data_IF_521613910640
#
_entry.id   IF_521613910640
#
_cell.length_a   1.000
_cell.length_b   1.000
_cell.length_c   1.000
_cell.angle_alpha   90.00
_cell.angle_beta   90.00
_cell.angle_gamma   90.00
#
_symmetry.space_group_name_H-M   'P 1'
#
loop_
_entity.id
_entity.type
_entity.pdbx_description
1 polymer ?
#
# COMPACT_ATOMS: atom_id res chain seq x y z
N UNK A 1 -7.88 -23.84 -17.63
CA UNK A 1 -7.84 -25.40 -17.65
C UNK A 1 -6.57 -25.58 -18.18
N UNK A 2 -5.47 -25.74 -16.92
CA UNK A 2 -3.90 -25.80 -17.17
C UNK A 2 -3.17 -27.32 -16.80
N UNK A 3 -4.76 -28.47 -17.68
CA UNK A 3 -4.47 -29.93 -16.86
C UNK A 3 -3.47 -30.29 -18.23
N UNK A 4 -3.60 -29.70 -19.69
CA UNK A 4 -2.73 -30.41 -20.74
C UNK A 4 -1.56 -29.62 -20.73
N UNK A 5 -0.11 -29.15 -20.40
CA UNK A 5 0.95 -28.60 -21.27
C UNK A 5 1.20 -28.91 -22.71
N UNK A 6 0.74 -28.32 -23.44
CA UNK A 6 1.26 -28.30 -24.88
C UNK A 6 2.19 -29.46 -25.05
N UNK A 7 2.02 -30.42 -25.73
CA UNK A 7 3.55 -30.70 -26.25
C UNK A 7 4.54 -30.40 -27.23
N UNK A 8 5.99 -30.33 -27.05
CA UNK A 8 6.64 -30.33 -28.34
C UNK A 8 6.05 -29.98 -29.57
N UNK A 9 5.58 -31.15 -29.86
CA UNK A 9 4.93 -30.72 -31.12
C UNK A 9 3.98 -30.03 -31.28
N UNK A 10 3.25 -29.93 -30.84
CA UNK A 10 1.97 -28.77 -31.08
C UNK A 10 2.22 -27.41 -30.70
N UNK A 11 3.50 -27.11 -30.50
CA UNK A 11 4.03 -25.49 -29.88
C UNK A 11 4.96 -25.17 -31.22
N UNK A 12 5.25 -26.58 -32.14
CA UNK A 12 6.08 -26.46 -33.40
C UNK A 12 4.93 -25.88 -34.44
N UNK A 13 3.60 -26.37 -34.22
CA UNK A 13 2.69 -25.89 -35.22
C UNK A 13 1.91 -24.64 -35.33
N UNK A 14 1.86 -24.24 -33.61
CA UNK A 14 0.99 -23.12 -33.39
C UNK A 14 2.39 -21.53 -33.52
N UNK A 15 3.22 -22.03 -33.61
CA UNK A 15 4.74 -20.91 -33.85
C UNK A 15 5.02 -20.84 -35.31
N UNK A 16 4.44 -19.35 -35.77
CA UNK A 16 4.53 -19.31 -37.02
C UNK A 16 5.86 -18.28 -37.13
N UNK A 17 6.36 -18.30 -36.20
CA UNK A 17 8.35 -17.03 -36.29
C UNK A 17 9.24 -18.56 -36.50
N UNK A 18 9.96 -17.96 -37.80
CA UNK A 18 11.59 -18.81 -37.90
C UNK A 18 12.27 -19.33 -36.91
N UNK A 19 11.98 -17.95 -36.53
CA UNK A 19 13.68 -17.98 -34.99
C UNK A 19 13.15 -18.31 -33.96
N UNK A 20 11.90 -18.22 -33.46
CA UNK A 20 11.23 -18.71 -32.52
C UNK A 20 11.22 -20.74 -33.08
N UNK A 21 10.66 -20.69 -33.81
CA UNK A 21 11.07 -22.43 -34.39
C UNK A 21 12.17 -22.67 -34.13
N UNK A 22 13.28 -22.55 -34.55
CA UNK A 22 14.57 -22.72 -34.42
C UNK A 22 15.03 -23.19 -33.04
N UNK A 23 14.69 -21.98 -32.27
CA UNK A 23 14.34 -21.74 -30.48
C UNK A 23 14.23 -22.94 -29.74
N UNK A 24 13.05 -23.21 -29.87
CA UNK A 24 12.26 -24.70 -30.01
C UNK A 24 13.01 -25.72 -30.20
N UNK A 25 13.32 -25.84 -31.86
CA UNK A 25 14.07 -26.91 -31.74
C UNK A 25 16.10 -27.50 -31.14
N UNK A 26 15.99 -25.91 -30.65
CA UNK A 26 17.28 -26.58 -29.65
C UNK A 26 17.18 -26.77 -28.53
N UNK A 27 15.61 -26.45 -27.82
CA UNK A 27 15.80 -26.79 -26.31
C UNK A 27 15.05 -28.59 -26.31
N UNK A 28 14.51 -29.00 -27.57
CA UNK A 28 14.11 -30.01 -27.83
C UNK A 28 15.58 -31.05 -27.80
N UNK A 29 16.30 -30.76 -28.55
CA UNK A 29 17.88 -31.33 -28.46
C UNK A 29 18.84 -31.35 -27.10
N UNK A 30 18.29 -30.81 -26.16
CA UNK A 30 18.71 -30.43 -24.84
C UNK A 30 18.28 -31.67 -23.75
N UNK A 31 18.69 -32.71 -23.44
CA UNK A 31 18.39 -34.12 -22.68
C UNK A 31 18.72 -32.87 -20.94
N UNK A 32 17.69 -31.95 -20.81
CA UNK A 32 18.32 -31.62 -19.21
C UNK A 32 17.10 -31.88 -18.42
N UNK A 33 17.04 -32.10 -17.08
CA UNK A 33 16.09 -31.73 -15.97
C UNK A 33 15.96 -30.60 -15.98
N UNK A 34 15.00 -29.65 -16.95
CA UNK A 34 14.99 -28.78 -16.28
C UNK A 34 13.99 -28.42 -15.32
N UNK A 35 14.10 -27.84 -14.16
CA UNK A 35 13.15 -27.09 -13.59
C UNK A 35 12.15 -25.93 -14.11
N UNK A 36 10.81 -26.46 -14.35
CA UNK A 36 10.06 -25.83 -15.22
C UNK A 36 9.40 -24.48 -14.86
N UNK A 37 9.85 -24.50 -13.48
CA UNK A 37 9.52 -22.93 -12.58
C UNK A 37 10.77 -22.20 -13.25
N UNK A 38 11.86 -22.83 -13.31
CA UNK A 38 12.98 -21.68 -13.56
C UNK A 38 13.38 -21.43 -14.98
N UNK A 39 12.72 -22.20 -15.48
CA UNK A 39 12.30 -22.13 -16.80
C UNK A 39 11.52 -20.63 -17.75
N UNK A 40 10.46 -21.00 -16.48
CA UNK A 40 9.11 -20.24 -16.53
C UNK A 40 9.80 -18.59 -15.92
N UNK A 41 10.50 -18.51 -15.00
CA UNK A 41 11.10 -17.29 -14.68
C UNK A 41 11.78 -16.86 -15.49
N UNK A 42 13.00 -17.42 -16.20
CA UNK A 42 13.27 -16.92 -17.47
C UNK A 42 12.61 -16.44 -18.44
N UNK A 43 11.83 -17.04 -18.80
CA UNK A 43 10.53 -16.55 -20.02
C UNK A 43 10.03 -15.19 -19.83
N UNK A 44 9.60 -15.52 -18.16
CA UNK A 44 8.83 -13.84 -17.62
C UNK A 44 9.98 -12.63 -17.98
N UNK A 45 10.98 -13.37 -17.49
CA UNK A 45 12.13 -12.17 -17.08
C UNK A 45 12.60 -11.57 -19.04
N UNK A 46 12.82 -12.41 -19.66
CA UNK A 46 12.58 -12.11 -21.24
C UNK A 46 11.37 -11.10 -22.24
N UNK A 47 10.41 -11.83 -21.76
CA UNK A 47 9.28 -10.91 -21.85
C UNK A 47 9.03 -10.05 -21.34
N UNK A 48 9.33 -9.37 -19.76
CA UNK A 48 9.16 -8.52 -19.22
C UNK A 48 10.28 -7.68 -20.18
N UNK A 49 11.85 -8.22 -20.40
CA UNK A 49 12.81 -6.69 -21.24
C UNK A 49 12.36 -6.44 -22.49
N UNK A 50 11.77 -7.51 -23.20
CA UNK A 50 10.93 -7.64 -24.86
C UNK A 50 9.66 -5.93 -24.52
N UNK A 51 9.09 -5.75 -23.37
CA UNK A 51 7.58 -5.25 -23.20
C UNK A 51 8.56 -4.03 -22.88
N UNK A 52 9.14 -3.96 -22.20
CA UNK A 52 9.95 -2.64 -21.65
C UNK A 52 10.39 -2.13 -22.73
N UNK A 53 11.20 -2.52 -23.50
CA UNK A 53 11.99 -1.90 -24.72
C UNK A 53 10.71 -1.61 -25.49
N UNK A 54 10.09 -2.32 -26.20
CA UNK A 54 8.68 -1.65 -27.26
C UNK A 54 8.28 -0.17 -26.18
N UNK A 55 7.57 -0.48 -24.89
CA UNK A 55 6.96 0.42 -24.93
C UNK A 55 7.82 1.83 -23.62
N UNK A 56 9.11 1.64 -24.05
CA UNK A 56 9.85 2.83 -23.93
C UNK A 56 10.03 3.14 -25.37
N UNK A 57 10.55 2.45 -26.46
CA UNK A 57 10.80 2.97 -27.60
C UNK A 57 8.92 3.39 -27.91
N UNK A 58 8.42 3.07 -28.10
CA UNK A 58 6.80 3.76 -28.08
C UNK A 58 6.88 5.21 -27.68
N UNK A 59 7.05 5.08 -26.62
CA UNK A 59 7.14 6.66 -25.21
C UNK A 59 8.46 7.58 -26.52
N UNK A 60 9.42 7.23 -25.92
CA UNK A 60 10.56 8.07 -26.49
C UNK A 60 10.02 8.74 -28.03
N UNK A 61 9.50 7.83 -29.05
CA UNK A 61 9.42 8.37 -30.92
C UNK A 61 7.81 9.17 -30.84
N UNK A 62 7.03 9.02 -29.43
CA UNK A 62 5.54 9.42 -29.67
C UNK A 62 5.62 10.87 -28.74
N UNK A 63 6.41 10.77 -27.01
CA UNK A 63 5.40 11.44 -26.34
C UNK A 63 6.89 12.17 -25.43
N UNK A 64 7.67 11.95 -25.64
CA UNK A 64 9.22 12.53 -24.41
C UNK A 64 8.99 14.32 -24.56
N UNK A 65 9.18 14.57 -26.52
CA UNK A 65 9.80 15.81 -26.66
C UNK A 65 8.72 16.83 -26.67
N UNK A 66 7.28 16.25 -26.18
CA UNK A 66 6.05 17.31 -26.38
C UNK A 66 5.49 17.77 -24.93
N UNK A 67 5.90 16.75 -23.93
CA UNK A 67 5.12 16.78 -22.43
C UNK A 67 6.35 17.21 -21.55
N UNK A 68 5.71 17.34 -20.47
CA UNK A 68 6.50 18.54 -19.86
C UNK A 68 7.15 17.05 -18.23
N UNK A 69 8.27 17.41 -18.03
CA UNK A 69 8.79 16.75 -16.92
C UNK A 69 7.96 15.53 -15.98
N UNK A 70 6.76 16.59 -15.54
CA UNK A 70 5.82 15.64 -14.34
C UNK A 70 5.00 14.54 -15.37
N UNK A 71 4.91 15.12 -16.84
CA UNK A 71 4.16 14.12 -17.49
C UNK A 71 4.70 12.65 -17.74
N UNK A 72 5.97 13.38 -18.07
CA UNK A 72 6.63 12.11 -18.50
C UNK A 72 7.38 11.13 -17.64
N UNK A 73 7.29 11.68 -16.41
CA UNK A 73 7.63 10.63 -15.13
C UNK A 73 5.98 10.01 -14.43
N UNK A 74 5.00 10.79 -15.13
CA UNK A 74 3.76 10.04 -14.69
C UNK A 74 2.89 8.80 -15.64
N UNK A 75 3.61 8.97 -16.75
CA UNK A 75 4.01 7.99 -18.12
C UNK A 75 4.75 6.94 -17.75
N UNK A 76 6.38 7.39 -18.06
CA UNK A 76 6.89 5.77 -16.97
C UNK A 76 6.38 5.23 -16.30
N UNK A 77 6.03 5.47 -14.76
CA UNK A 77 5.23 5.46 -13.92
C UNK A 77 4.38 3.91 -14.19
N UNK A 78 3.58 4.25 -15.50
CA UNK A 78 2.06 3.80 -15.74
C UNK A 78 2.64 2.62 -17.33
N UNK A 79 3.92 2.88 -17.81
CA UNK A 79 5.02 1.95 -18.37
C UNK A 79 5.33 0.97 -17.60
N UNK A 80 5.69 1.36 -16.11
CA UNK A 80 6.14 0.06 -15.57
C UNK A 80 5.03 -0.36 -14.90
N UNK A 81 3.87 -0.24 -14.31
CA UNK A 81 3.12 -0.89 -14.12
C UNK A 81 2.26 -1.60 -15.11
N UNK A 82 2.14 -1.30 -15.80
CA UNK A 82 1.50 -2.26 -17.23
C UNK A 82 2.43 -3.56 -17.10
N UNK A 83 3.78 -2.89 -17.39
CA UNK A 83 4.79 -4.46 -17.63
C UNK A 83 4.54 -5.12 -16.03
N UNK A 84 4.70 -4.22 -15.37
CA UNK A 84 4.38 -5.48 -13.93
C UNK A 84 3.34 -6.30 -13.99
N UNK A 85 2.14 -5.26 -14.52
CA UNK A 85 0.86 -6.33 -14.42
C UNK A 85 0.69 -7.13 -15.10
N UNK A 86 1.25 -7.46 -16.53
CA UNK A 86 1.83 -8.36 -17.66
C UNK A 86 2.06 -9.81 -17.06
N UNK A 87 3.71 -9.11 -16.14
CA UNK A 87 4.77 -10.26 -15.94
C UNK A 87 4.18 -10.80 -14.71
N UNK A 88 2.92 -10.24 -13.84
CA UNK A 88 3.23 -11.04 -12.61
C UNK A 88 2.05 -12.42 -12.36
N UNK A 89 2.25 -13.55 -13.06
CA UNK A 89 2.21 -14.33 -12.88
C UNK A 89 2.31 -15.49 -11.82
N UNK A 90 1.83 -15.27 -11.30
CA UNK A 90 1.72 -15.67 -9.66
C UNK A 90 1.41 -17.69 -10.16
N UNK A 91 2.36 -18.51 -9.96
CA UNK A 91 1.54 -19.52 -9.79
C UNK A 91 0.37 -19.84 -8.85
N UNK A 92 -0.59 -20.49 -9.07
CA UNK A 92 -1.74 -20.49 -8.03
C UNK A 92 -1.01 -20.72 -6.38
N UNK A 93 -0.58 -20.21 -5.52
CA UNK A 93 -0.38 -20.53 -4.48
C UNK A 93 -0.58 -21.35 -3.51
N UNK A 94 -1.84 -21.71 -4.04
CA UNK A 94 -2.37 -23.06 -2.99
C UNK A 94 -3.45 -23.56 -4.32
N UNK A 95 -3.12 -24.94 -4.03
CA UNK A 95 -3.96 -26.13 -4.65
C UNK A 95 -5.04 -26.73 -3.89
N UNK A 96 -6.28 -26.66 -4.21
CA UNK A 96 -6.93 -27.09 -3.84
C UNK A 96 -7.15 -28.21 -2.74
N UNK A 97 -6.12 -28.86 -2.84
CA UNK A 97 -5.92 -29.95 -1.75
C UNK A 97 -4.98 -29.65 -0.83
N UNK A 98 -4.45 -28.54 -0.95
CA UNK A 98 -3.74 -27.58 0.20
C UNK A 98 -4.06 -26.88 1.33
N UNK A 99 -5.53 -26.43 0.99
CA UNK A 99 -6.62 -25.35 1.55
C UNK A 99 -7.34 -26.48 2.54
N UNK A 100 -6.26 -25.78 3.48
CA UNK A 100 -7.77 -25.84 5.12
C UNK A 100 -9.07 -25.35 5.17
N UNK A 101 -10.22 -26.31 5.41
CA UNK A 101 -11.75 -25.44 5.71
C UNK A 101 -11.64 -24.41 6.69
N UNK A 102 -11.00 -24.57 7.58
CA UNK A 102 -10.78 -23.49 9.49
C UNK A 102 -9.03 -23.01 8.94
N UNK A 103 -9.40 -21.90 8.74
CA UNK A 103 -8.31 -20.65 9.00
C UNK A 103 -7.28 -21.38 10.71
N UNK A 104 -6.33 -20.54 10.40
CA UNK A 104 -4.97 -21.01 11.60
C UNK A 104 -5.86 -19.57 12.59
N UNK A 105 -4.87 -19.82 13.79
CA UNK A 105 -5.27 -18.37 14.50
C UNK A 105 -3.81 -17.14 13.92
N UNK A 106 -2.82 -17.73 13.29
CA UNK A 106 -1.99 -16.98 12.80
C UNK A 106 -2.51 -16.23 11.59
N UNK A 107 -3.60 -16.65 10.76
CA UNK A 107 -4.76 -15.72 9.45
C UNK A 107 -5.55 -15.55 10.52
N UNK A 108 -6.44 -15.76 11.13
CA UNK A 108 -7.43 -14.91 11.75
C UNK A 108 -6.46 -13.81 12.90
N UNK A 109 -5.53 -13.79 13.39
CA UNK A 109 -4.60 -12.72 13.67
C UNK A 109 -4.52 -11.55 12.95
N UNK A 110 -4.84 -12.09 11.74
CA UNK A 110 -4.54 -10.66 10.41
C UNK A 110 -5.82 -9.99 10.13
N UNK A 111 -6.75 -10.44 10.75
CA UNK A 111 -8.06 -9.63 10.54
C UNK A 111 -8.35 -8.34 11.36
N UNK A 112 -8.60 -7.49 10.84
CA UNK A 112 -8.48 -6.21 11.40
C UNK A 112 -9.93 -5.98 12.05
N UNK A 113 -10.41 -5.45 13.27
CA UNK A 113 -11.48 -4.95 13.19
C UNK A 113 -11.63 -3.42 13.07
N UNK A 114 -12.58 -3.55 12.62
CA UNK A 114 -13.59 -2.04 12.60
C UNK A 114 -13.03 -1.16 13.62
N UNK A 115 -13.47 -1.09 14.93
CA UNK A 115 -13.24 -0.31 16.14
C UNK A 115 -14.09 0.65 16.48
N UNK A 116 -15.38 0.01 15.96
CA UNK A 116 -16.62 0.95 16.36
C UNK A 116 -17.08 0.33 17.40
N UNK A 117 -17.15 -0.33 18.17
CA UNK A 117 -17.50 -1.34 19.01
C UNK A 117 -17.67 -2.62 18.88
N UNK A 118 -17.20 -3.58 20.31
CA UNK A 118 -17.38 -5.02 20.16
C UNK A 118 -17.95 -5.71 19.88
N UNK A 119 -19.50 -5.53 19.62
CA UNK A 119 -20.31 -6.71 18.89
C UNK A 119 -20.33 -6.57 17.62
N UNK A 120 -20.05 -5.44 16.82
CA UNK A 120 -19.58 -5.59 15.52
C UNK A 120 -18.27 -6.17 15.22
N UNK A 121 -17.21 -5.82 15.86
CA UNK A 121 -15.71 -5.94 15.89
C UNK A 121 -15.41 -7.53 16.23
N UNK A 122 -16.83 -8.14 16.90
CA UNK A 122 -16.54 -9.90 16.73
C UNK A 122 -17.70 -10.29 15.68
N UNK A 123 -18.15 -9.28 14.58
CA UNK A 123 -18.99 -10.28 13.78
C UNK A 123 -18.25 -9.77 11.85
N UNK A 124 -18.16 -8.82 12.40
CA UNK A 124 -17.48 -7.92 10.69
C UNK A 124 -15.95 -7.55 11.21
N UNK A 125 -15.35 -8.30 10.20
CA UNK A 125 -13.77 -8.01 10.50
C UNK A 125 -13.25 -7.88 8.76
N UNK A 126 -11.98 -7.19 8.68
CA UNK A 126 -11.35 -7.19 7.14
C UNK A 126 -10.55 -7.79 7.08
N UNK A 127 -10.31 -8.68 5.95
CA UNK A 127 -9.48 -8.99 5.39
C UNK A 127 -8.22 -8.46 5.15
N UNK A 128 -6.82 -8.52 4.92
CA UNK A 128 -5.65 -7.30 4.36
C UNK A 128 -6.25 -7.50 2.90
N UNK A 129 -6.85 -8.29 2.14
CA UNK A 129 -7.11 -8.10 1.02
C UNK A 129 -8.26 -7.85 0.42
N UNK A 130 -9.16 -7.24 1.07
CA UNK A 130 -10.57 -6.63 1.01
C UNK A 130 -10.11 -5.35 1.25
N UNK A 131 -11.18 -4.82 0.01
CA UNK A 131 -11.37 -3.57 -0.51
C UNK A 131 -12.58 -3.11 0.34
N UNK A 132 -13.05 -2.48 1.08
CA UNK A 132 -13.92 -1.87 1.77
C UNK A 132 -14.31 -0.10 1.04
N UNK A 133 -15.60 -0.25 0.70
CA UNK A 133 -16.13 0.86 0.01
C UNK A 133 -17.22 1.76 1.60
N UNK A 134 -17.16 2.27 1.98
CA UNK A 134 -17.58 3.58 3.16
C UNK A 134 -18.37 4.60 2.19
N UNK A 135 -19.58 4.15 2.18
CA UNK A 135 -20.75 5.26 1.36
C UNK A 135 -21.67 5.93 2.30
N UNK A 136 -21.85 6.92 1.31
CA UNK A 136 -22.88 7.67 2.30
C UNK A 136 -22.86 9.32 1.66
N UNK A 137 -24.45 10.02 2.12
CA UNK A 137 -24.74 11.37 1.70
C UNK A 137 -23.72 12.39 2.09
N UNK A 138 -23.76 14.03 1.51
CA UNK A 138 -22.94 14.70 2.55
C UNK A 138 -22.93 14.84 3.68
N UNK A 139 -22.31 15.12 4.62
CA UNK A 139 -21.85 15.11 6.00
C UNK A 139 -22.68 13.97 7.03
N UNK A 140 -22.76 12.89 6.10
CA UNK A 140 -22.72 11.71 6.82
C UNK A 140 -22.04 11.13 7.64
N UNK A 141 -20.34 11.49 7.55
CA UNK A 141 -18.86 11.22 8.60
C UNK A 141 -18.29 9.91 7.94
N UNK A 142 -18.32 9.81 6.35
CA UNK A 142 -17.62 9.04 5.27
C UNK A 142 -15.94 9.44 6.24
N UNK A 143 -15.86 10.24 6.18
CA UNK A 143 -14.20 10.71 6.29
C UNK A 143 -14.02 10.29 7.98
N UNK A 144 -15.11 10.92 8.79
CA UNK A 144 -14.80 10.75 10.40
C UNK A 144 -14.51 8.82 10.24
N UNK A 145 -15.44 8.06 10.03
CA UNK A 145 -15.08 6.71 9.84
C UNK A 145 -13.86 6.53 9.16
N UNK A 146 -13.78 6.25 8.20
CA UNK A 146 -12.13 6.28 7.85
C UNK A 146 -10.89 6.85 8.45
N UNK A 147 -11.40 8.28 9.64
CA UNK A 147 -10.64 8.30 10.26
C UNK A 147 -10.30 7.65 12.05
N UNK A 148 -11.40 7.06 12.05
CA UNK A 148 -11.35 5.89 13.25
C UNK A 148 -10.53 4.62 12.82
N UNK A 149 -10.96 3.83 11.34
CA UNK A 149 -10.34 2.88 10.90
C UNK A 149 -8.95 3.17 11.12
N UNK A 150 -8.36 4.41 10.31
CA UNK A 150 -6.94 4.72 10.58
C UNK A 150 -6.53 5.26 12.11
N UNK A 151 -7.08 5.52 12.49
CA UNK A 151 -7.28 5.36 14.54
C UNK A 151 -6.74 4.04 14.94
N UNK A 152 -7.77 3.27 14.50
CA UNK A 152 -7.62 2.07 15.37
C UNK A 152 -6.54 1.02 14.98
N UNK A 153 -6.43 0.62 13.26
CA UNK A 153 -5.46 0.02 12.90
C UNK A 153 -4.36 0.50 13.81
N UNK A 154 -3.94 2.11 13.99
CA UNK A 154 -2.63 3.04 14.36
C UNK A 154 -2.48 2.32 15.98
N UNK A 155 -3.46 2.32 16.43
CA UNK A 155 -3.08 2.01 18.11
C UNK A 155 -3.35 0.38 18.02
N UNK A 156 -3.91 -0.37 17.30
CA UNK A 156 -3.83 -1.36 17.48
C UNK A 156 -2.46 -2.39 17.10
N UNK A 157 -1.46 -1.09 16.80
CA UNK A 157 0.24 -1.49 16.48
C UNK A 157 0.40 -1.76 15.20
N UNK A 158 -0.58 -1.33 14.09
CA UNK A 158 -0.36 -1.25 12.63
C UNK A 158 0.12 -0.46 11.87
N UNK A 159 0.61 -0.28 11.11
CA UNK A 159 0.62 0.60 10.00
C UNK A 159 -0.43 0.88 9.61
N UNK A 160 -1.35 3.20 9.04
CA UNK A 160 -1.89 3.05 8.49
C UNK A 160 -1.78 4.57 7.42
N UNK A 161 -1.92 4.14 6.40
CA UNK A 161 -1.73 5.01 5.13
C UNK A 161 -3.29 5.62 4.50
N UNK A 162 -3.11 6.74 5.09
CA UNK A 162 -4.44 7.94 4.28
C UNK A 162 -4.56 8.85 3.73
N UNK A 163 -4.86 8.60 2.44
CA UNK A 163 -4.57 9.33 1.13
C UNK A 163 -6.10 10.76 1.60
N UNK A 164 -5.82 11.61 1.12
CA UNK A 164 -7.19 12.93 1.50
C UNK A 164 -6.62 13.73 0.14
N UNK A 165 -8.19 14.02 -0.82
CA UNK A 165 -8.06 14.70 -1.91
C UNK A 165 -8.70 16.10 -1.44
N UNK A 166 -10.04 16.25 -0.83
CA UNK A 166 -10.86 17.12 -0.07
C UNK A 166 -10.08 17.87 1.26
N UNK A 167 -9.38 16.96 1.92
CA UNK A 167 -9.03 17.64 3.25
C UNK A 167 -6.93 17.69 3.34
N UNK A 168 -6.99 18.85 3.99
CA UNK A 168 -5.26 18.58 4.27
C UNK A 168 -4.73 17.90 4.98
N UNK A 169 -3.44 16.88 4.97
CA UNK A 169 -3.44 16.81 6.03
C UNK A 169 -3.34 16.93 7.33
N UNK A 170 -3.14 18.00 7.96
CA UNK A 170 -3.13 18.50 9.59
C UNK A 170 -4.59 18.25 9.67
N UNK A 171 -5.65 18.44 8.67
CA UNK A 171 -7.19 18.70 9.52
C UNK A 171 -7.15 17.44 9.71
N UNK A 172 -6.93 16.17 8.64
CA UNK A 172 -6.98 14.26 8.76
C UNK A 172 -6.70 14.16 10.16
N UNK A 173 -5.00 14.30 10.59
CA UNK A 173 -4.03 14.45 11.00
C UNK A 173 -4.93 14.66 13.02
N UNK A 174 -5.17 15.98 12.50
CA UNK A 174 -5.96 16.60 13.86
C UNK A 174 -7.52 15.65 14.57
N UNK A 175 -8.12 15.14 13.38
CA UNK A 175 -9.36 14.27 14.14
C UNK A 175 -8.78 13.40 14.42
N UNK A 176 -7.87 12.21 13.47
CA UNK A 176 -7.34 11.35 13.99
C UNK A 176 -6.90 11.07 15.94
N UNK A 177 -5.87 12.04 15.69
CA UNK A 177 -5.36 12.91 17.31
C UNK A 177 -6.78 12.87 17.78
N UNK A 178 -7.69 13.20 17.76
CA UNK A 178 -9.20 13.63 18.15
C UNK A 178 -9.69 12.42 19.01
N UNK A 179 -9.85 11.48 17.91
CA UNK A 179 -10.51 10.10 18.35
C UNK A 179 -8.96 9.54 19.05
N UNK A 180 -8.12 9.51 18.89
CA UNK A 180 -7.09 8.54 19.78
C UNK A 180 -7.11 8.98 21.15
N UNK A 181 -7.22 10.82 21.57
CA UNK A 181 -7.02 11.39 22.68
C UNK A 181 -8.47 11.38 23.13
N UNK A 182 -9.74 11.14 22.70
CA UNK A 182 -10.92 11.68 22.69
C UNK A 182 -11.24 12.91 23.72
N UNK A 183 -10.50 14.28 23.28
CA UNK A 183 -10.43 15.49 23.24
C UNK A 183 -11.51 15.74 21.97
N UNK A 184 -12.18 16.75 22.01
CA UNK A 184 -13.20 17.30 21.31
C UNK A 184 -12.34 18.16 20.00
N UNK A 185 -12.78 17.97 18.91
CA UNK A 185 -12.02 18.41 17.66
C UNK A 185 -11.86 19.87 17.56
N UNK A 186 -12.87 20.27 18.32
CA UNK A 186 -13.04 21.89 18.22
C UNK A 186 -11.83 22.49 19.53
N UNK A 187 -11.52 21.86 20.12
CA UNK A 187 -10.71 22.41 21.24
C UNK A 187 -9.32 22.33 20.61
N UNK A 188 -8.86 20.28 19.88
CA UNK A 188 -7.67 20.78 19.58
C UNK A 188 -7.35 21.68 18.85
N UNK A 189 -7.97 21.94 17.21
CA UNK A 189 -8.39 22.85 16.68
C UNK A 189 -8.04 24.18 16.82
N UNK A 190 -8.64 24.65 18.28
CA UNK A 190 -8.51 26.04 18.81
C UNK A 190 -7.42 26.23 19.68
N UNK A 191 -6.70 25.43 20.13
CA UNK A 191 -5.93 25.36 20.46
C UNK A 191 -6.25 25.47 22.58
N UNK A 192 -7.65 25.54 22.55
CA UNK A 192 -8.48 25.29 24.02
C UNK A 192 -8.32 24.27 24.65
N UNK A 193 -6.78 23.80 25.34
CA UNK A 193 -6.59 22.58 25.99
C UNK A 193 -6.12 23.48 27.09
N UNK A 194 -7.02 22.24 28.52
CA UNK A 194 -6.40 21.92 29.67
C UNK A 194 -4.61 21.30 29.19
N UNK A 195 -4.26 21.38 30.54
CA UNK A 195 -3.14 20.84 30.80
C UNK A 195 -2.63 19.82 30.65
N UNK A 196 -3.81 18.89 31.27
CA UNK A 196 -4.23 17.29 30.94
C UNK A 196 -3.76 16.86 29.26
N UNK A 197 -4.77 17.76 28.96
CA UNK A 197 -5.15 17.22 27.25
C UNK A 197 -3.97 17.59 26.59
N UNK A 198 -3.21 18.54 26.37
CA UNK A 198 -2.06 19.07 26.35
C UNK A 198 -0.63 17.92 26.38
N UNK A 199 -1.13 17.18 27.92
CA UNK A 199 -0.10 16.49 28.17
C UNK A 199 -0.35 15.08 27.43
N UNK A 200 -1.85 14.88 26.87
CA UNK A 200 -2.40 13.64 26.45
C UNK A 200 -2.12 13.89 24.99
N UNK A 201 -2.22 15.26 24.08
CA UNK A 201 -2.09 15.41 22.65
C UNK A 201 -0.18 15.22 22.76
N UNK A 202 0.61 15.37 23.53
CA UNK A 202 1.95 15.91 23.28
C UNK A 202 2.34 14.35 23.24
N UNK A 203 1.66 13.52 24.24
CA UNK A 203 1.91 12.09 24.33
C UNK A 203 1.49 10.91 23.27
N UNK A 204 0.44 11.39 22.78
CA UNK A 204 0.26 10.79 21.11
C UNK A 204 1.18 11.32 19.87
N UNK A 205 1.19 12.75 20.02
CA UNK A 205 2.28 12.39 18.94
C UNK A 205 3.60 12.46 19.19
N UNK A 206 4.06 12.44 20.87
CA UNK A 206 6.08 12.08 20.66
C UNK A 206 5.72 10.17 20.79
N UNK A 207 4.89 9.59 20.68
CA UNK A 207 4.30 8.57 20.67
C UNK A 207 4.43 7.59 18.73
N UNK A 208 4.84 8.59 18.08
CA UNK A 208 4.96 8.35 16.53
C UNK A 208 6.61 8.07 16.57
N UNK A 209 7.01 8.92 16.89
CA UNK A 209 9.11 8.98 17.12
C UNK A 209 9.72 7.79 18.34
N UNK A 210 10.76 7.39 17.49
CA UNK A 210 11.60 6.43 18.38
C UNK A 210 12.17 7.52 19.29
N UNK A 211 11.86 6.68 20.52
CA UNK A 211 12.46 7.80 21.84
C UNK A 211 11.53 8.97 22.24
N UNK A 212 10.49 9.47 21.59
CA UNK A 212 9.80 10.91 21.68
C UNK A 212 9.34 11.13 23.23
N UNK A 213 9.01 9.89 23.85
CA UNK A 213 8.43 9.86 24.80
C UNK A 213 9.63 10.57 25.95
N UNK A 214 10.76 10.79 25.70
CA UNK A 214 12.04 11.34 26.39
C UNK A 214 12.13 13.13 26.13
N UNK A 215 11.31 13.80 25.35
CA UNK A 215 11.10 14.80 25.22
C UNK A 215 9.59 15.49 26.25
N UNK A 216 8.97 14.66 26.32
CA UNK A 216 7.58 15.11 27.05
C UNK A 216 7.76 16.24 28.43
N UNK A 217 9.24 15.54 29.00
CA UNK A 217 9.23 16.32 30.56
C UNK A 217 9.17 17.79 30.26
N UNK A 218 10.09 18.03 29.30
CA UNK A 218 10.45 19.81 28.95
C UNK A 218 9.15 20.13 27.92
N UNK A 219 8.41 19.64 27.03
CA UNK A 219 7.19 19.81 26.87
C UNK A 219 5.96 20.29 27.73
N UNK A 220 5.93 19.77 28.97
CA UNK A 220 5.27 19.40 30.02
C UNK A 220 5.70 21.02 30.95
N UNK A 221 6.63 21.48 31.11
CA UNK A 221 7.33 22.15 31.50
C UNK A 221 7.31 24.05 30.44
N UNK A 222 7.40 23.47 29.25
CA UNK A 222 7.15 24.94 28.20
C UNK A 222 5.80 25.22 27.28
N UNK A 223 4.78 24.17 27.33
CA UNK A 223 3.73 24.16 26.57
C UNK A 223 3.78 24.65 25.41
N UNK A 224 5.32 24.52 24.83
CA UNK A 224 5.46 25.27 23.18
C UNK A 224 5.58 23.69 22.43
N UNK A 225 4.49 23.39 21.77
CA UNK A 225 3.93 22.81 20.83
C UNK A 225 5.34 22.45 19.44
N UNK A 226 5.34 23.90 18.92
CA UNK A 226 5.98 24.61 17.86
C UNK A 226 7.36 23.90 17.82
N UNK A 227 8.36 23.98 19.28
CA UNK A 227 10.21 23.50 19.84
C UNK A 227 9.93 21.70 19.96
N UNK A 228 8.36 21.56 20.61
CA UNK A 228 8.67 20.23 20.61
C UNK A 228 8.25 19.25 19.66
N UNK A 229 7.73 19.71 18.65
CA UNK A 229 7.27 19.07 17.41
C UNK A 229 8.82 19.44 16.09
N UNK A 230 9.30 20.00 16.63
CA UNK A 230 10.76 20.31 15.75
C UNK A 230 11.77 19.90 16.09
N UNK A 231 11.72 19.16 17.67
CA UNK A 231 12.72 18.52 18.30
C UNK A 231 12.23 16.82 17.95
N UNK A 232 11.08 16.88 17.64
CA UNK A 232 10.63 15.48 17.86
C UNK A 232 11.07 14.79 16.00
N UNK A 233 11.03 15.89 15.27
CA UNK A 233 11.32 15.40 13.86
C UNK A 233 12.60 15.13 13.52
N UNK A 234 13.46 15.53 14.54
CA UNK A 234 14.76 14.82 14.26
C UNK A 234 15.01 13.35 14.79
N UNK A 235 14.22 13.17 15.23
CA UNK A 235 14.34 11.34 15.83
C UNK A 235 13.72 10.41 14.45
N UNK A 236 13.99 9.15 14.42
CA UNK A 236 13.14 8.46 13.33
C UNK A 236 11.54 8.18 13.75
N UNK A 237 10.93 7.79 13.13
CA UNK A 237 9.41 7.32 12.82
C UNK A 237 9.53 5.73 13.55
N UNK A 238 9.00 5.30 14.24
CA UNK A 238 8.82 3.90 14.62
C UNK A 238 8.53 2.89 13.34
N UNK A 239 9.79 2.24 12.87
CA UNK A 239 9.50 1.05 11.77
C UNK A 239 8.14 0.66 11.55
N UNK A 240 7.71 0.15 12.95
CA UNK A 240 7.16 -1.03 13.27
C UNK A 240 5.45 -0.68 12.69
N UNK A 241 4.90 0.68 12.87
CA UNK A 241 4.16 1.70 13.51
C UNK A 241 4.41 2.91 12.72
N UNK A 242 3.45 2.96 11.61
CA UNK A 242 3.99 4.43 11.01
C UNK A 242 2.31 4.71 10.54
N UNK A 243 1.87 6.21 10.93
CA UNK A 243 0.67 6.69 10.51
C UNK A 243 1.17 7.34 9.27
N UNK A 244 0.77 7.45 8.50
CA UNK A 244 0.93 8.50 7.14
C UNK A 244 -0.22 9.04 6.75
N UNK A 245 -0.53 10.84 6.22
CA UNK A 245 -1.25 10.93 5.96
C UNK A 245 -0.79 12.20 4.71
N UNK A 246 -1.10 11.40 3.81
CA UNK A 246 -0.62 12.25 2.14
C UNK A 246 -1.84 13.38 1.61
N UNK A 247 -2.18 14.48 1.75
CA UNK A 247 -3.27 15.18 0.75
C UNK A 247 -2.66 15.47 -0.62
N UNK A 248 -3.05 14.72 -1.51
CA UNK A 248 -3.07 15.58 -3.22
C UNK A 248 -4.31 15.51 -3.98
N UNK A 249 -4.97 16.59 -4.42
CA UNK A 249 -5.91 17.05 -4.95
C UNK A 249 -5.82 16.15 -6.30
N UNK A 250 -4.46 15.99 -6.52
CA UNK A 250 -4.53 15.09 -8.17
C UNK A 250 -3.89 13.97 -8.08
N UNK A 251 -4.63 13.10 -6.88
CA UNK A 251 -4.32 11.80 -6.94
C UNK A 251 -4.19 10.81 -7.59
N UNK A 252 -4.02 9.90 -8.26
CA UNK A 252 -3.72 8.64 -9.24
C UNK A 252 -3.56 7.45 -8.43
N UNK A 253 -4.24 6.30 -9.26
CA UNK A 253 -3.60 5.59 -8.87
C UNK A 253 -2.50 4.79 -8.83
N UNK A 254 -1.88 5.45 -10.35
CA UNK A 254 -0.08 5.20 -9.89
C UNK A 254 0.78 5.75 -8.87
N UNK A 255 0.12 7.34 -8.55
CA UNK A 255 0.63 7.47 -7.17
C UNK A 255 0.37 6.85 -5.78
N UNK A 256 -0.92 6.16 -5.77
CA UNK A 256 -1.25 5.29 -4.53
C UNK A 256 -0.64 4.36 -4.83
N UNK A 257 -0.09 3.68 -5.65
CA UNK A 257 0.79 2.31 -5.74
C UNK A 257 2.34 3.00 -5.79
N UNK A 258 2.53 3.92 -5.97
CA UNK A 258 4.61 4.25 -5.88
C UNK A 258 4.65 4.27 -4.28
N UNK A 259 4.04 4.77 -3.03
CA UNK A 259 4.17 5.04 -1.84
C UNK A 259 3.92 3.87 -0.77
#
# INVERSE_FOLDING_TARGET
NYQDLPQFEDLQYEVRDRQLQEKIFAIESVDVEVDAWLLLDYLKNEYAQVEILDELDNYIDNTVAMASAEENIEQLQEIVLRVSDKVDVKPPEESMQSISLFEDDKELAKYLPLGLNSEYDSQIKFSPKDLVLVGGRRGSGKSLTCCNLASNVYEGGRSALYFTIEMDSRSILQRICSIATKIPFSRLRNKMLSASEWDQVGGWWAGRFDGGHELLPEFKKTRDFEAFHKNLTKLPLHKEKQLDVIYDPALTLSKIQSE
#
